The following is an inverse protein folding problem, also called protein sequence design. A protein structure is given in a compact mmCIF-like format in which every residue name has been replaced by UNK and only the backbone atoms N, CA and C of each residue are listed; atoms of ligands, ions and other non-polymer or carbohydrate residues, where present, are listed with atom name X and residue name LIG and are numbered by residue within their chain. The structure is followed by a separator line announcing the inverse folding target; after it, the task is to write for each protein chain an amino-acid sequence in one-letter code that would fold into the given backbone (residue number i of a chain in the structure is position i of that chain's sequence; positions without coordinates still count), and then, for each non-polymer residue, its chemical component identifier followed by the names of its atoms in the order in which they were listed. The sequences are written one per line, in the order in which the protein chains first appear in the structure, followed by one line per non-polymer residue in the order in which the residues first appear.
data_IF_954626330699
#
_entry.id   IF_954626330699
#
_cell.length_a   1.000
_cell.length_b   1.000
_cell.length_c   1.000
_cell.angle_alpha   90.00
_cell.angle_beta   90.00
_cell.angle_gamma   90.00
#
_symmetry.space_group_name_H-M   'P 1'
#
loop_
_entity.id
_entity.type
_entity.pdbx_description
1 polymer ?
#
# COMPACT_ATOMS: atom_id res chain seq x y z
N UNK A 1 3.15 15.60 -25.09
CA UNK A 1 4.58 15.76 -25.16
C UNK A 1 5.83 16.36 -24.45
N UNK A 2 6.41 15.62 -23.69
CA UNK A 2 7.12 16.08 -22.81
C UNK A 2 6.77 15.07 -21.44
N UNK A 3 7.33 13.78 -20.99
CA UNK A 3 7.12 12.81 -20.23
C UNK A 3 7.65 14.09 -18.81
N UNK A 4 6.90 14.24 -18.19
CA UNK A 4 7.62 14.13 -16.27
C UNK A 4 7.34 12.58 -16.02
N UNK A 5 8.71 11.96 -16.55
CA UNK A 5 8.90 10.52 -15.72
C UNK A 5 9.61 10.94 -15.20
N UNK A 6 9.49 10.54 -13.79
CA UNK A 6 10.38 10.30 -12.64
C UNK A 6 11.90 10.56 -12.47
N UNK A 7 12.86 11.82 -12.82
CA UNK A 7 13.81 11.87 -12.74
C UNK A 7 14.92 11.66 -11.65
N UNK A 8 14.40 11.19 -10.25
CA UNK A 8 14.94 11.08 -9.23
C UNK A 8 15.96 9.59 -9.25
N UNK A 9 15.50 8.47 -9.66
CA UNK A 9 16.46 7.34 -9.36
C UNK A 9 16.99 7.02 -11.09
N UNK A 10 17.60 7.29 -11.76
CA UNK A 10 18.35 7.48 -13.17
C UNK A 10 19.51 7.35 -12.74
N UNK A 11 20.40 6.33 -12.63
CA UNK A 11 21.81 6.46 -12.82
C UNK A 11 22.56 6.81 -13.87
N UNK A 12 23.33 8.13 -13.78
CA UNK A 12 23.77 8.89 -15.33
C UNK A 12 25.04 8.03 -16.22
N UNK A 13 26.20 8.07 -14.68
CA UNK A 13 27.09 7.03 -14.96
C UNK A 13 27.58 6.15 -13.43
N UNK A 14 29.08 5.29 -13.96
CA UNK A 14 29.54 4.51 -13.03
C UNK A 14 29.85 5.25 -11.73
N UNK A 15 29.78 6.77 -11.10
CA UNK A 15 30.34 6.98 -9.86
C UNK A 15 28.63 6.91 -8.79
N UNK A 16 27.94 7.37 -9.66
CA UNK A 16 26.11 7.28 -9.54
C UNK A 16 25.62 5.89 -9.12
N UNK A 17 26.70 4.96 -9.73
CA UNK A 17 25.98 3.35 -9.74
C UNK A 17 27.14 2.97 -8.13
N UNK A 18 27.82 2.90 -8.28
CA UNK A 18 28.96 2.97 -6.93
C UNK A 18 28.27 3.79 -5.56
N UNK A 19 27.62 5.07 -5.75
CA UNK A 19 26.87 5.73 -4.57
C UNK A 19 25.52 4.49 -4.01
N UNK A 20 25.04 3.92 -5.58
CA UNK A 20 23.85 3.08 -5.22
C UNK A 20 24.26 1.85 -4.55
N UNK A 21 24.97 1.34 -4.94
CA UNK A 21 26.04 -0.04 -3.92
C UNK A 21 25.67 0.43 -3.10
N UNK A 22 26.42 1.43 -2.48
CA UNK A 22 26.82 1.94 -1.30
C UNK A 22 25.75 2.16 -0.55
N UNK A 23 24.21 2.83 -1.04
CA UNK A 23 23.34 2.52 -0.23
C UNK A 23 22.85 0.98 -0.11
N UNK A 24 22.52 0.45 -0.50
CA UNK A 24 22.29 -0.54 -1.40
C UNK A 24 22.86 -1.85 0.26
N UNK A 25 24.26 -1.56 0.17
CA UNK A 25 25.26 -2.17 1.43
C UNK A 25 24.31 -1.46 2.92
N UNK A 26 24.52 -0.66 2.68
CA UNK A 26 23.65 -0.46 3.79
C UNK A 26 22.66 -1.07 4.82
N UNK A 27 21.10 -1.38 3.15
CA UNK A 27 20.57 -1.05 3.85
C UNK A 27 20.32 -2.78 3.76
N UNK A 28 21.15 -3.94 3.15
CA UNK A 28 21.54 -5.31 3.28
C UNK A 28 22.47 -5.41 5.22
N UNK A 29 22.96 -4.47 5.28
CA UNK A 29 23.28 -4.73 6.88
C UNK A 29 22.37 -4.45 7.61
N UNK A 30 21.32 -3.32 7.48
CA UNK A 30 20.35 -2.97 8.45
C UNK A 30 18.97 -4.05 8.17
N UNK A 31 18.89 -5.04 7.55
CA UNK A 31 18.19 -5.96 6.86
C UNK A 31 18.73 -7.10 7.97
N UNK A 32 20.47 -7.73 8.19
CA UNK A 32 20.67 -8.18 8.66
C UNK A 32 20.50 -8.32 10.23
N UNK A 33 20.14 -7.50 10.99
CA UNK A 33 20.37 -7.34 12.12
C UNK A 33 19.34 -8.26 12.90
N UNK A 34 19.39 -9.24 13.75
CA UNK A 34 18.63 -10.32 14.72
C UNK A 34 17.41 -9.65 15.32
N UNK A 35 17.21 -8.26 15.64
CA UNK A 35 15.92 -7.89 16.37
C UNK A 35 15.51 -6.80 15.36
N UNK A 36 15.13 -6.93 14.05
CA UNK A 36 14.45 -6.13 13.10
C UNK A 36 12.83 -6.49 13.34
N UNK A 37 12.03 -5.25 13.97
CA UNK A 37 10.78 -5.42 13.70
C UNK A 37 10.26 -5.46 12.33
N UNK A 38 8.76 -6.32 12.34
CA UNK A 38 8.12 -6.63 10.85
C UNK A 38 8.20 -5.22 9.69
N UNK A 39 7.57 -4.16 10.83
CA UNK A 39 7.17 -3.20 9.71
C UNK A 39 8.91 -2.56 9.36
N UNK A 40 10.15 -2.45 10.47
CA UNK A 40 11.23 -2.22 9.52
C UNK A 40 11.92 -2.80 8.93
N UNK A 41 11.17 -4.52 8.79
CA UNK A 41 11.50 -5.14 7.60
C UNK A 41 10.95 -4.58 6.06
N UNK A 42 9.59 -4.38 6.50
CA UNK A 42 8.78 -3.57 5.09
C UNK A 42 9.16 -2.47 4.38
N UNK A 43 9.58 -1.04 5.52
CA UNK A 43 10.55 -0.31 4.87
C UNK A 43 11.66 -0.47 4.16
N UNK A 44 12.78 -1.17 4.82
CA UNK A 44 13.82 -1.65 3.96
C UNK A 44 14.31 -2.48 2.88
N UNK A 45 12.86 -3.16 2.63
CA UNK A 45 12.56 -4.31 1.77
C UNK A 45 12.40 -3.74 0.61
N UNK A 46 11.57 -2.76 0.66
CA UNK A 46 10.74 -1.66 -0.23
C UNK A 46 11.92 -0.89 -0.69
N UNK A 47 12.51 0.10 0.10
CA UNK A 47 14.30 0.60 -0.50
C UNK A 47 15.08 -0.41 -1.13
N UNK A 48 15.37 -1.53 -0.66
CA UNK A 48 15.92 -2.63 -1.24
C UNK A 48 15.53 -3.42 -2.75
N UNK A 49 14.38 -3.04 -3.03
CA UNK A 49 13.42 -3.54 -4.26
C UNK A 49 13.77 -2.37 -5.01
N UNK A 50 13.66 -0.95 -4.99
CA UNK A 50 13.82 0.49 -5.80
C UNK A 50 15.72 0.35 -5.86
N UNK A 51 15.78 0.12 -4.92
CA UNK A 51 17.70 0.02 -5.07
C UNK A 51 17.92 -1.14 -6.51
N UNK A 52 17.49 -2.15 -6.04
CA UNK A 52 17.60 -3.30 -7.04
C UNK A 52 17.67 -3.09 -8.55
N UNK A 53 16.51 -2.71 -8.54
CA UNK A 53 15.25 -2.34 -9.92
C UNK A 53 16.46 -0.83 -10.73
N UNK A 54 16.76 0.28 -10.04
CA UNK A 54 17.47 1.25 -10.41
C UNK A 54 18.91 0.97 -10.57
N UNK A 55 19.64 0.20 -9.99
CA UNK A 55 21.37 -0.63 -9.97
C UNK A 55 20.81 -1.58 -11.06
N UNK A 56 19.85 -2.63 -11.30
CA UNK A 56 20.18 -3.43 -12.86
C UNK A 56 20.11 -2.46 -13.88
N UNK A 57 19.20 -1.39 -13.78
CA UNK A 57 18.41 -0.18 -14.98
C UNK A 57 19.55 0.43 -15.42
N UNK A 58 20.67 0.59 -14.33
CA UNK A 58 21.99 1.56 -14.37
C UNK A 58 23.11 0.64 -15.14
N UNK A 59 23.25 -0.57 -14.89
CA UNK A 59 24.40 -1.65 -15.28
C UNK A 59 23.90 -1.27 -16.39
N UNK A 60 22.42 -1.93 -17.00
CA UNK A 60 22.38 -2.44 -18.23
C UNK A 60 22.92 -1.39 -19.29
N UNK A 61 22.17 0.17 -18.79
CA UNK A 61 22.63 1.47 -19.76
C UNK A 61 23.71 1.29 -20.12
N UNK A 62 25.22 1.44 -18.75
CA UNK A 62 26.48 1.59 -18.54
C UNK A 62 26.95 0.40 -19.36
N UNK A 63 26.58 -0.17 -19.02
CA UNK A 63 27.41 -1.71 -20.43
C UNK A 63 27.14 -1.44 -22.25
N UNK A 64 26.30 -0.81 -21.97
CA UNK A 64 25.89 -0.68 -23.44
C UNK A 64 26.53 0.53 -23.84
N UNK A 65 26.81 1.32 -22.79
CA UNK A 65 27.48 2.54 -23.41
C UNK A 65 29.16 2.44 -23.10
N UNK A 66 29.76 1.61 -22.67
CA UNK A 66 30.93 1.50 -22.05
C UNK A 66 31.94 0.78 -23.29
N UNK A 67 32.95 2.22 -23.71
CA UNK A 67 33.78 2.09 -24.88
C UNK A 67 35.06 1.60 -24.42
N UNK A 68 35.60 2.05 -23.39
CA UNK A 68 37.10 2.04 -22.39
C UNK A 68 36.78 0.35 -22.43
N UNK A 69 37.65 -0.31 -21.80
CA UNK A 69 38.32 -1.15 -21.07
C UNK A 69 38.18 -1.26 -19.48
N UNK A 70 38.90 0.39 -19.11
CA UNK A 70 38.79 0.66 -17.84
C UNK A 70 37.62 0.92 -17.28
N UNK A 71 36.18 1.46 -18.40
CA UNK A 71 35.18 1.28 -17.84
C UNK A 71 34.34 0.03 -17.50
N UNK A 72 34.41 -0.58 -18.87
CA UNK A 72 33.71 -2.47 -18.89
C UNK A 72 34.42 -2.73 -17.66
N UNK A 73 35.25 -2.89 -16.90
CA UNK A 73 36.22 -3.40 -16.13
C UNK A 73 35.43 -3.21 -14.70
N UNK A 74 34.92 -1.58 -14.43
CA UNK A 74 34.35 -1.55 -13.02
C UNK A 74 32.90 -1.63 -13.45
N UNK A 75 32.50 -1.41 -13.92
CA UNK A 75 30.72 -1.95 -14.87
C UNK A 75 31.19 -3.65 -14.15
N UNK A 76 31.71 -3.93 -14.40
CA UNK A 76 31.89 -5.97 -14.20
C UNK A 76 32.12 -5.87 -12.45
N UNK A 77 32.80 -5.10 -11.89
CA UNK A 77 33.44 -5.06 -9.94
C UNK A 77 31.97 -4.31 -9.85
N UNK A 78 31.41 -3.91 -10.20
CA UNK A 78 29.71 -2.93 -9.95
C UNK A 78 28.90 -4.33 -9.69
N UNK A 79 28.80 -4.84 -11.08
CA UNK A 79 27.96 -6.36 -11.25
C UNK A 79 28.15 -7.12 -10.38
N UNK A 80 29.20 -7.40 -9.82
CA UNK A 80 29.82 -8.73 -8.80
C UNK A 80 29.74 -8.39 -7.69
N UNK A 81 29.63 -6.82 -6.80
CA UNK A 81 29.43 -6.50 -5.69
C UNK A 81 27.62 -6.39 -5.79
N UNK A 82 27.07 -5.74 -7.08
CA UNK A 82 25.33 -5.70 -6.91
C UNK A 82 24.88 -7.42 -6.91
N UNK A 83 25.65 -8.14 -7.44
CA UNK A 83 25.21 -9.71 -7.24
C UNK A 83 25.48 -10.04 -5.73
N UNK A 84 27.04 -10.11 -5.33
CA UNK A 84 26.33 -10.14 -3.81
C UNK A 84 25.66 -9.85 -2.78
N UNK A 85 25.36 -8.46 -3.07
CA UNK A 85 24.24 -7.67 -2.05
C UNK A 85 23.01 -7.76 -2.66
N UNK A 86 22.83 -8.82 -3.79
CA UNK A 86 21.80 -9.45 -4.40
C UNK A 86 20.82 -10.64 -4.39
N UNK A 87 21.66 -11.75 -5.32
CA UNK A 87 20.86 -13.24 -5.33
C UNK A 87 21.87 -13.41 -4.24
N UNK A 88 23.25 -13.44 -3.92
CA UNK A 88 23.97 -14.26 -2.63
C UNK A 88 23.42 -13.64 -1.61
N UNK A 89 22.80 -12.58 -1.01
CA UNK A 89 21.99 -12.66 -0.09
C UNK A 89 20.29 -12.72 0.16
N UNK A 90 20.07 -12.80 -0.86
CA UNK A 90 18.55 -12.99 -0.95
C UNK A 90 18.92 -14.84 -0.75
N UNK A 91 19.80 -15.62 -0.93
CA UNK A 91 19.75 -17.13 -0.13
C UNK A 91 19.99 -17.57 0.93
N UNK A 92 20.27 -16.58 1.27
CA UNK A 92 20.00 -16.46 3.11
C UNK A 92 18.73 -16.00 3.99
N UNK A 93 17.68 -15.63 2.80
CA UNK A 93 16.48 -15.25 3.22
C UNK A 93 15.61 -16.21 3.80
N UNK A 94 14.90 -16.06 4.81
CA UNK A 94 13.62 -16.90 5.56
C UNK A 94 12.37 -16.54 4.61
N UNK A 95 11.27 -17.72 4.80
CA UNK A 95 10.00 -17.65 4.54
C UNK A 95 9.35 -15.68 4.65
N UNK A 96 9.32 -15.24 5.56
CA UNK A 96 9.19 -14.11 6.21
C UNK A 96 9.41 -12.62 5.18
N UNK A 97 10.76 -13.07 4.72
CA UNK A 97 11.74 -11.98 4.42
C UNK A 97 10.97 -12.07 2.68
N UNK A 98 11.25 -13.35 2.36
CA UNK A 98 10.34 -13.71 0.65
C UNK A 98 9.37 -13.32 0.80
N UNK A 99 8.26 -13.20 1.78
CA UNK A 99 6.73 -13.10 1.63
C UNK A 99 6.90 -11.76 1.77
N UNK A 100 7.54 -10.68 2.48
CA UNK A 100 7.52 -9.27 2.19
C UNK A 100 8.20 -8.91 1.15
N UNK A 101 9.26 -9.26 0.39
CA UNK A 101 9.38 -9.08 -0.75
C UNK A 101 8.64 -9.40 -2.04
N UNK A 102 8.23 -10.72 -1.75
CA UNK A 102 7.12 -10.83 -3.01
C UNK A 102 5.92 -10.16 -2.60
N UNK A 103 5.44 -9.60 -1.88
CA UNK A 103 4.02 -8.36 -1.41
C UNK A 103 4.54 -7.40 -2.20
N UNK A 104 6.20 -6.53 -1.59
CA UNK A 104 6.39 -5.12 -2.21
C UNK A 104 6.65 -5.51 -3.60
N UNK A 105 7.51 -6.83 -4.16
CA UNK A 105 7.67 -6.43 -5.82
C UNK A 105 5.96 -6.59 -6.23
N UNK A 106 4.91 -7.22 -6.09
CA UNK A 106 3.69 -7.11 -6.34
C UNK A 106 3.17 -5.74 -6.29
N UNK A 107 3.44 -4.88 -4.89
CA UNK A 107 3.06 -3.81 -4.97
C UNK A 107 3.43 -3.35 -6.22
N UNK A 108 4.40 -2.62 -6.33
CA UNK A 108 5.34 -2.60 -7.59
C UNK A 108 4.35 -2.61 -8.78
N UNK A 109 4.27 -4.08 -9.13
CA UNK A 109 3.36 -4.07 -10.48
C UNK A 109 2.24 -3.84 -10.57
N UNK A 110 1.42 -3.56 -9.55
CA UNK A 110 0.08 -3.40 -9.35
C UNK A 110 0.24 -1.55 -9.45
N UNK A 111 1.36 -0.86 -9.19
CA UNK A 111 1.41 0.56 -9.44
C UNK A 111 2.16 1.26 -10.58
N UNK A 112 2.77 -0.11 -11.35
CA UNK A 112 2.75 0.39 -12.96
C UNK A 112 1.58 0.33 -13.50
N UNK A 113 0.67 -0.79 -13.17
CA UNK A 113 -0.58 -0.94 -14.00
C UNK A 113 -1.71 -0.27 -12.74
N UNK A 114 -1.31 0.99 -12.07
CA UNK A 114 -2.51 2.30 -11.82
C UNK A 114 -2.83 2.58 -12.65
N UNK A 115 -3.55 2.57 -13.02
CA UNK A 115 -4.88 2.98 -14.04
C UNK A 115 -4.24 4.47 -14.47
N UNK A 116 -3.38 5.11 -15.62
CA UNK A 116 -3.28 6.33 -15.98
C UNK A 116 -5.03 7.36 -15.97
N UNK A 117 -4.22 8.19 -15.85
CA UNK A 117 -5.28 9.33 -15.11
C UNK A 117 -6.52 9.33 -15.93
N UNK A 118 -6.03 8.80 -17.09
CA UNK A 118 -7.28 8.85 -18.31
C UNK A 118 -8.57 7.60 -18.03
N UNK A 119 -7.91 6.84 -17.30
CA UNK A 119 -8.81 5.21 -16.62
C UNK A 119 -9.64 5.97 -15.36
N UNK A 120 -9.08 6.58 -14.26
CA UNK A 120 -9.71 7.62 -13.53
C UNK A 120 -10.49 8.22 -13.80
N UNK A 121 -10.61 9.31 -15.21
CA UNK A 121 -11.26 10.57 -15.71
C UNK A 121 -12.35 9.60 -16.46
N UNK A 122 -12.20 8.70 -16.73
CA UNK A 122 -12.85 7.87 -17.68
C UNK A 122 -13.99 7.29 -16.13
N UNK A 123 -13.57 6.45 -15.46
CA UNK A 123 -14.19 5.95 -14.47
C UNK A 123 -15.34 7.16 -13.73
N UNK A 124 -14.84 8.47 -13.48
CA UNK A 124 -15.38 10.06 -12.79
C UNK A 124 -16.53 10.61 -13.94
N UNK A 125 -15.91 10.40 -15.22
CA UNK A 125 -17.34 10.10 -16.63
C UNK A 125 -18.50 9.71 -16.57
N UNK A 126 -18.04 7.86 -16.21
CA UNK A 126 -19.47 7.29 -16.02
C UNK A 126 -20.14 7.12 -15.12
N UNK A 127 -19.48 7.07 -13.96
CA UNK A 127 -20.33 8.16 -13.05
C UNK A 127 -20.96 9.17 -12.63
N UNK A 128 -20.66 10.13 -13.40
CA UNK A 128 -20.94 11.35 -13.69
C UNK A 128 -22.44 11.40 -14.16
N UNK A 129 -22.41 10.80 -15.49
CA UNK A 129 -23.42 9.91 -16.56
C UNK A 129 -24.72 9.02 -15.82
N UNK A 130 -23.86 8.89 -14.76
CA UNK A 130 -24.96 7.35 -14.09
C UNK A 130 -25.75 8.68 -13.05
N UNK A 131 -24.86 9.70 -12.48
CA UNK A 131 -25.17 10.82 -11.65
C UNK A 131 -26.36 11.46 -12.58
N UNK A 132 -26.32 11.56 -13.69
CA UNK A 132 -27.04 12.57 -14.89
C UNK A 132 -28.27 11.57 -15.04
N UNK A 133 -28.25 10.57 -15.35
CA UNK A 133 -29.15 9.39 -15.52
C UNK A 133 -30.24 9.20 -14.31
N UNK A 134 -29.90 9.47 -13.56
CA UNK A 134 -30.42 9.13 -12.06
C UNK A 134 -31.46 10.49 -11.63
N UNK A 135 -30.88 11.59 -12.06
CA UNK A 135 -31.46 13.19 -12.00
C UNK A 135 -32.74 13.53 -13.44
N UNK A 136 -32.56 12.68 -14.36
CA UNK A 136 -33.47 12.17 -15.49
C UNK A 136 -34.27 11.63 -15.42
N UNK A 137 -34.52 10.89 -14.35
CA UNK A 137 -35.97 10.35 -14.26
C UNK A 137 -37.07 11.44 -14.04
N UNK A 138 -37.77 11.64 -14.78
CA UNK A 138 -38.76 12.39 -14.97
C UNK A 138 -39.85 12.38 -13.94
N UNK A 139 -39.67 13.39 -13.05
CA UNK A 139 -41.39 13.84 -12.31
C UNK A 139 -42.29 13.67 -12.96
N UNK A 140 -42.78 12.45 -13.24
CA UNK A 140 -44.38 11.58 -13.56
C UNK A 140 -44.64 11.43 -12.87
N UNK A 141 -46.36 12.06 -11.94
CA UNK A 141 -47.19 11.77 -11.15
C UNK A 141 -47.40 10.26 -10.89
N UNK A 142 -46.84 9.76 -9.75
CA UNK A 142 -47.71 8.77 -9.19
C UNK A 142 -48.54 9.02 -7.61
N UNK A 143 -49.45 8.99 -7.09
CA UNK A 143 -49.88 9.29 -6.11
C UNK A 143 -49.73 8.08 -4.84
N UNK A 144 -49.17 7.54 -5.46
CA UNK A 144 -48.63 5.79 -4.61
C UNK A 144 -47.65 6.32 -3.47
N UNK A 145 -46.33 7.52 -4.04
CA UNK A 145 -45.14 7.47 -2.97
C UNK A 145 -46.20 8.08 -1.82
N UNK A 146 -47.09 8.68 -1.79
CA UNK A 146 -47.11 9.74 -0.24
C UNK A 146 -48.06 8.09 0.09
N UNK A 147 -48.45 7.34 -0.06
CA UNK A 147 -49.61 6.10 0.31
C UNK A 147 -48.19 5.17 1.09
N UNK A 148 -47.04 5.20 0.95
CA UNK A 148 -46.37 4.33 1.43
C UNK A 148 -45.49 5.40 2.23
N UNK A 149 -45.74 6.22 2.21
CA UNK A 149 -44.61 7.28 3.62
C UNK A 149 -45.38 7.57 5.00
N UNK A 150 -46.87 7.18 4.96
CA UNK A 150 -47.86 7.38 5.68
C UNK A 150 -48.02 6.07 6.37
N UNK A 151 -47.78 4.96 5.20
CA UNK A 151 -47.82 3.44 5.93
C UNK A 151 -46.25 3.23 6.59
N UNK A 152 -45.83 4.01 6.56
CA UNK A 152 -44.25 3.90 7.38
C UNK A 152 -44.23 4.73 8.61
N UNK A 153 -44.94 5.68 8.49
CA UNK A 153 -45.28 6.67 9.83
C UNK A 153 -46.32 5.97 10.70
N UNK A 154 -47.27 5.21 10.28
CA UNK A 154 -47.66 4.70 11.24
C UNK A 154 -47.47 3.42 11.61
N UNK A 155 -46.33 2.86 11.16
CA UNK A 155 -45.87 1.58 11.24
C UNK A 155 -44.81 2.06 12.46
N UNK A 156 -44.26 3.30 12.67
CA UNK A 156 -42.86 3.78 13.25
C UNK A 156 -44.27 3.95 15.24
N UNK A 157 -45.10 4.75 14.96
CA UNK A 157 -45.98 4.67 16.12
C UNK A 157 -46.16 3.58 17.07
N UNK A 158 -46.15 2.61 16.32
CA UNK A 158 -46.51 1.16 16.87
C UNK A 158 -45.55 0.41 17.75
N UNK A 159 -44.03 0.97 16.98
CA UNK A 159 -43.11 0.21 17.47
C UNK A 159 -42.34 1.37 18.92
N UNK A 160 -42.37 2.71 18.85
CA UNK A 160 -42.42 3.19 20.07
C UNK A 160 -43.02 2.77 21.67
N UNK A 161 -44.33 2.50 21.10
CA UNK A 161 -45.27 1.68 22.57
C UNK A 161 -45.08 0.55 22.91
N UNK A 162 -44.04 -0.11 22.34
CA UNK A 162 -44.22 -1.88 22.20
C UNK A 162 -43.05 -2.02 23.54
N UNK A 163 -41.64 -1.23 23.81
CA UNK A 163 -41.09 -1.27 24.18
C UNK A 163 -40.44 -0.47 25.65
N UNK A 164 -41.22 0.16 25.73
CA UNK A 164 -41.57 1.60 26.99
C UNK A 164 -42.04 1.16 28.22
N UNK A 165 -43.15 -0.17 28.27
CA UNK A 165 -44.25 -0.84 29.36
C UNK A 165 -43.28 -1.72 29.83
N UNK A 166 -42.57 -1.93 30.91
CA UNK A 166 -42.73 -3.09 31.62
C UNK A 166 -41.72 -2.58 32.73
N UNK A 167 -42.06 -1.38 33.69
CA UNK A 167 -42.86 -1.60 34.46
C UNK A 167 -41.33 -1.58 35.84
N UNK A 168 -41.44 -0.87 36.45
CA UNK A 168 -40.82 -0.78 38.16
C UNK A 168 -41.21 -1.70 38.71
N UNK A 169 -39.87 -2.52 39.57
CA UNK A 169 -40.27 -3.37 40.83
C UNK A 169 -39.22 -3.82 40.93
N UNK A 170 -38.10 -3.77 41.79
CA UNK A 170 -37.41 -4.19 42.83
C UNK A 170 -36.14 -3.91 43.37
N UNK A 171 -36.26 -3.00 44.33
CA UNK A 171 -34.77 -2.87 45.30
C UNK A 171 -34.83 -3.92 45.90
N UNK A 172 -33.71 -4.76 45.88
CA UNK A 172 -33.23 -5.70 47.11
C UNK A 172 -31.75 -5.91 47.16
N UNK A 173 -31.57 -5.04 48.60
CA UNK A 173 -30.33 -4.95 49.25
C UNK A 173 -29.34 -6.15 49.20
N UNK A 174 -28.07 -6.27 48.60
CA UNK A 174 -27.03 -7.32 49.03
C UNK A 174 -25.33 -6.92 49.32
N UNK A 175 -25.14 -6.70 50.56
CA UNK A 175 -23.49 -6.03 50.48
C UNK A 175 -22.74 -7.00 50.05
N UNK A 176 -21.69 -6.38 50.61
CA UNK A 176 -19.83 -7.01 50.58
C UNK A 176 -19.33 -6.76 49.32
N UNK A 177 -17.71 -6.23 49.27
CA UNK A 177 -16.81 -5.83 50.23
C UNK A 177 -15.36 -5.44 50.14
N UNK A 178 -15.18 -4.78 50.45
CA UNK A 178 -13.48 -3.63 50.15
C UNK A 178 -12.94 -4.99 50.33
N UNK A 179 -11.26 -4.65 49.93
CA UNK A 179 -10.03 -4.97 50.66
C UNK A 179 -9.64 -6.23 50.15
N UNK A 180 -8.55 -6.10 49.45
CA UNK A 180 -7.68 -6.87 49.28
C UNK A 180 -6.37 -6.38 49.26
N UNK A 181 -5.20 -6.41 50.22
CA UNK A 181 -3.97 -5.94 50.92
C UNK A 181 -3.14 -6.34 50.73
N UNK A 182 -1.90 -5.38 49.81
CA UNK A 182 -0.67 -5.52 49.72
C UNK A 182 -0.18 -5.86 50.39
N UNK A 183 0.89 -7.09 50.97
CA UNK A 183 1.63 -6.98 51.36
C UNK A 183 2.92 -7.89 50.76
#
# INVERSE_FOLDING_TARGET
MGDLESLDTQIADVDDLEDRLLVMDSVVDQLKYPNISKAQIEILMNQYVILEDSILSGLQVLALAAETAMLQQQITDCAEKFNQLGSDYQDSWSDEYWAIYELTREGYQKSDKLKTGQEIANQIADVQDLALNLNRTPQGSSSEGKKILMEIDELSKQHITSTLAMSDNDIIERKCCSTCVVS
#
